data_IF_677773726962
#
_entry.id   IF_677773726962
#
_cell.length_a   1.000
_cell.length_b   1.000
_cell.length_c   1.000
_cell.angle_alpha   90.00
_cell.angle_beta   90.00
_cell.angle_gamma   90.00
#
_symmetry.space_group_name_H-M   'P 1'
#
loop_
_entity.id
_entity.type
_entity.pdbx_description
1 polymer ?
#
# COMPACT_ATOMS: atom_id res chain seq x y z
N UNK A 1 3.46 11.86 -9.54
CA UNK A 1 2.81 9.70 -9.92
C UNK A 1 3.80 8.70 -9.39
N UNK A 2 2.99 7.95 -9.06
CA UNK A 2 3.90 6.89 -8.26
C UNK A 2 3.59 5.29 -9.14
N UNK A 3 3.16 5.35 -10.54
CA UNK A 3 2.69 4.02 -10.84
C UNK A 3 2.70 2.39 -10.18
N UNK A 4 1.59 1.78 -9.87
CA UNK A 4 2.17 0.29 -9.20
C UNK A 4 2.94 -0.72 -10.22
N UNK A 5 2.58 -0.49 -11.68
CA UNK A 5 2.82 -1.20 -12.69
C UNK A 5 3.58 -0.81 -14.19
N UNK A 6 3.18 -1.78 -15.03
CA UNK A 6 4.01 -0.97 -16.39
C UNK A 6 2.98 -0.21 -16.87
N UNK A 7 1.41 -0.97 -16.83
CA UNK A 7 0.35 -0.49 -17.42
C UNK A 7 -0.13 1.24 -17.12
N UNK A 8 0.12 0.99 -16.08
CA UNK A 8 -0.19 2.48 -14.62
C UNK A 8 1.16 3.56 -15.42
N UNK A 9 2.18 2.85 -15.39
CA UNK A 9 3.13 3.86 -16.13
C UNK A 9 2.87 4.12 -17.00
N UNK A 10 2.55 3.48 -18.06
CA UNK A 10 2.43 3.94 -19.63
C UNK A 10 1.41 5.01 -19.97
N UNK A 11 0.21 4.39 -19.15
CA UNK A 11 -0.58 5.70 -19.03
C UNK A 11 -0.63 6.91 -18.33
N UNK A 12 0.42 7.29 -16.98
CA UNK A 12 0.45 8.24 -16.56
C UNK A 12 1.89 8.93 -17.61
N UNK A 13 2.86 8.35 -18.53
CA UNK A 13 3.34 8.70 -19.52
C UNK A 13 2.70 9.36 -20.20
N UNK A 14 1.54 9.04 -21.20
CA UNK A 14 0.93 9.56 -21.95
C UNK A 14 0.08 10.78 -21.41
N UNK A 15 -0.07 10.25 -20.60
CA UNK A 15 -0.77 11.93 -19.95
C UNK A 15 0.10 12.76 -19.93
N UNK A 16 1.51 12.81 -19.18
CA UNK A 16 2.01 13.50 -18.91
C UNK A 16 2.91 14.19 -20.06
N UNK A 17 3.07 13.54 -21.50
CA UNK A 17 3.82 14.00 -22.17
C UNK A 17 2.66 15.09 -22.94
N UNK A 18 1.51 15.18 -22.56
CA UNK A 18 0.10 15.98 -23.48
C UNK A 18 -0.16 17.06 -22.34
N UNK A 19 0.87 16.98 -21.41
CA UNK A 19 0.15 18.07 -20.15
C UNK A 19 0.77 19.31 -20.07
N UNK A 20 0.57 20.23 -20.34
CA UNK A 20 1.10 21.71 -20.70
C UNK A 20 1.30 22.54 -19.11
N UNK A 21 2.24 23.70 -18.90
CA UNK A 21 2.78 24.15 -17.75
C UNK A 21 2.51 23.53 -16.05
N UNK A 22 3.14 22.46 -16.22
CA UNK A 22 3.11 20.93 -15.19
C UNK A 22 4.63 21.01 -15.40
N UNK A 23 4.93 20.86 -13.93
CA UNK A 23 6.72 19.55 -13.52
C UNK A 23 5.82 18.53 -13.20
N UNK A 24 6.03 17.02 -14.07
CA UNK A 24 5.55 16.01 -13.97
C UNK A 24 6.75 15.35 -13.24
N UNK A 25 6.67 14.47 -12.00
CA UNK A 25 7.43 13.67 -11.77
C UNK A 25 7.02 12.24 -11.53
N UNK A 26 7.20 11.16 -12.07
CA UNK A 26 7.13 9.54 -11.87
C UNK A 26 8.24 9.08 -11.41
N UNK A 27 7.98 8.44 -10.51
CA UNK A 27 8.84 7.35 -9.80
C UNK A 27 8.21 5.97 -9.86
N UNK A 28 9.34 5.46 -10.23
CA UNK A 28 9.24 3.95 -11.32
C UNK A 28 10.05 3.06 -10.85
N UNK A 29 9.72 1.57 -10.62
CA UNK A 29 10.58 0.83 -11.01
C UNK A 29 11.60 0.27 -12.25
N UNK A 30 12.68 0.00 -12.34
CA UNK A 30 13.53 -0.23 -13.49
C UNK A 30 12.95 -2.06 -13.15
N UNK A 31 13.16 -2.71 -12.03
CA UNK A 31 13.40 -4.05 -11.81
C UNK A 31 12.70 -4.90 -12.04
N UNK A 32 12.38 -5.69 -12.52
CA UNK A 32 10.89 -7.14 -13.04
C UNK A 32 10.27 -7.25 -11.24
N UNK A 33 8.82 -6.92 -11.76
CA UNK A 33 8.08 -7.04 -10.95
C UNK A 33 6.58 -7.36 -11.41
N UNK A 34 5.98 -8.10 -10.54
CA UNK A 34 4.61 -8.32 -10.87
C UNK A 34 3.85 -7.04 -11.69
N UNK A 35 2.65 -7.74 -12.31
CA UNK A 35 2.03 -6.43 -13.42
C UNK A 35 0.44 -6.82 -12.68
N UNK A 36 -0.59 -6.26 -12.37
CA UNK A 36 -1.41 -6.17 -11.55
C UNK A 36 -2.70 -5.87 -12.48
N UNK A 37 -2.38 -4.41 -13.46
CA UNK A 37 -3.88 -4.00 -13.98
C UNK A 37 -3.93 -3.98 -15.58
N UNK A 38 -4.81 -5.10 -16.14
CA UNK A 38 -4.89 -4.67 -17.33
C UNK A 38 -4.68 -3.16 -17.69
N UNK A 39 -4.51 -2.83 -19.23
CA UNK A 39 -4.05 -1.66 -19.65
C UNK A 39 -5.41 -1.34 -19.80
N UNK A 40 -6.73 -0.98 -19.83
CA UNK A 40 -7.84 -0.57 -19.35
C UNK A 40 -8.39 -0.46 -18.26
N UNK A 41 -7.61 -1.31 -16.78
CA UNK A 41 -8.36 -0.36 -15.68
C UNK A 41 -7.13 0.12 -15.41
N UNK A 42 -5.58 0.34 -16.25
CA UNK A 42 -5.06 0.93 -15.91
C UNK A 42 -5.52 2.64 -16.40
N UNK A 43 -5.96 2.45 -17.48
CA UNK A 43 -6.69 3.99 -17.82
C UNK A 43 -7.04 4.28 -16.63
N UNK A 44 -8.43 3.68 -16.62
CA UNK A 44 -9.45 4.37 -15.70
C UNK A 44 -9.14 4.15 -14.07
N UNK A 45 -7.87 3.77 -13.74
CA UNK A 45 -7.27 4.03 -11.92
C UNK A 45 -6.39 4.95 -12.94
N UNK A 46 -5.26 5.35 -13.42
CA UNK A 46 -4.70 6.73 -13.78
C UNK A 46 -5.62 7.58 -13.93
N UNK A 47 -6.88 7.82 -14.76
CA UNK A 47 -7.32 8.99 -14.44
C UNK A 47 -7.93 9.03 -13.45
N UNK A 48 -8.47 8.18 -12.60
CA UNK A 48 -9.08 8.67 -11.26
C UNK A 48 -7.82 9.14 -10.35
N UNK A 49 -6.96 8.75 -10.89
CA UNK A 49 -5.39 9.04 -10.02
C UNK A 49 -5.56 8.06 -8.32
N UNK A 50 -6.25 7.71 -8.07
CA UNK A 50 -6.51 6.33 -6.70
C UNK A 50 -8.07 6.25 -6.72
N UNK A 51 -8.22 4.55 -6.25
CA UNK A 51 -9.20 3.74 -6.31
C UNK A 51 -9.17 2.63 -5.78
N UNK A 52 -10.60 2.09 -5.04
CA UNK A 52 -10.87 0.97 -4.60
C UNK A 52 -10.08 -0.06 -5.87
N UNK A 53 -9.18 -1.57 -5.61
CA UNK A 53 -9.08 -2.28 -6.02
C UNK A 53 -10.18 -3.46 -5.39
N UNK A 54 -11.51 -3.24 -6.47
CA UNK A 54 -12.36 -4.56 -5.79
C UNK A 54 -11.60 -5.95 -5.78
N UNK A 55 -10.89 -6.44 -6.34
CA UNK A 55 -10.34 -7.82 -6.54
C UNK A 55 -9.18 -8.09 -5.04
N UNK A 56 -9.00 -7.20 -4.97
CA UNK A 56 -7.72 -6.66 -3.71
C UNK A 56 -8.97 -6.37 -2.14
N UNK A 57 -9.81 -6.23 -2.27
CA UNK A 57 -10.89 -5.98 -1.60
C UNK A 57 -11.92 -7.10 -1.30
N UNK A 58 -12.67 -6.98 0.10
CA UNK A 58 -13.66 -8.10 0.84
C UNK A 58 -14.68 -7.46 1.72
N UNK A 59 -14.93 -6.16 1.15
CA UNK A 59 -15.86 -5.12 2.30
C UNK A 59 -17.07 -4.43 1.11
N UNK A 60 -17.31 -5.26 -0.17
CA UNK A 60 -18.31 -5.51 -0.51
C UNK A 60 -19.87 -5.15 0.46
N UNK A 61 -20.73 -3.93 0.02
CA UNK A 61 -22.07 -3.90 0.75
C UNK A 61 -21.68 -4.06 2.27
N UNK A 62 -20.62 -3.30 2.81
CA UNK A 62 -20.35 -3.10 4.55
C UNK A 62 -19.24 -2.09 4.82
N UNK A 63 -19.22 -1.50 5.83
CA UNK A 63 -18.03 -0.57 5.84
C UNK A 63 -16.91 -1.71 6.24
N UNK A 64 -15.20 -1.28 5.51
CA UNK A 64 -14.19 -2.55 5.81
C UNK A 64 -14.03 -2.04 7.92
N UNK A 65 -13.03 -3.05 8.55
CA UNK A 65 -12.55 -2.94 9.77
C UNK A 65 -11.62 -2.18 9.48
N UNK A 66 -10.71 -2.41 7.86
CA UNK A 66 -9.44 -1.70 7.59
C UNK A 66 -9.22 -1.21 6.63
N UNK A 67 -8.73 0.08 6.14
CA UNK A 67 -8.77 0.51 4.53
C UNK A 67 -7.08 -0.10 4.76
N UNK A 68 -6.56 -0.56 4.02
CA UNK A 68 -5.18 -1.02 3.48
C UNK A 68 -4.72 0.06 2.22
N UNK A 69 -4.07 0.90 2.10
CA UNK A 69 -3.29 1.92 1.44
C UNK A 69 -2.39 1.74 0.66
N UNK A 70 -1.80 1.85 -0.52
CA UNK A 70 -0.41 2.05 -0.84
C UNK A 70 -0.03 3.17 -1.97
N UNK A 71 0.49 3.85 -2.18
CA UNK A 71 1.57 4.61 -3.31
C UNK A 71 3.06 3.91 -3.47
N UNK A 72 3.52 3.39 -4.96
CA UNK A 72 4.25 3.31 -5.24
C UNK A 72 4.67 1.49 -5.72
N UNK A 73 5.57 1.23 -6.58
CA UNK A 73 5.61 -0.11 -6.95
C UNK A 73 5.98 -1.23 -5.88
N UNK A 74 7.05 -1.07 -5.04
CA UNK A 74 7.09 -1.83 -3.82
C UNK A 74 5.82 -1.55 -2.73
N UNK A 75 5.60 -0.60 -2.44
CA UNK A 75 4.59 -0.63 -1.61
C UNK A 75 3.30 -1.60 -1.79
N UNK A 76 2.92 -1.35 -3.12
CA UNK A 76 1.83 -2.10 -3.67
C UNK A 76 1.60 -3.42 -3.41
N UNK A 77 3.22 -4.01 -4.00
CA UNK A 77 3.55 -5.37 -3.80
C UNK A 77 3.45 -6.01 -2.36
N UNK A 78 4.00 -5.09 -1.88
CA UNK A 78 3.71 -5.60 -0.06
C UNK A 78 2.68 -5.20 0.46
N UNK A 79 1.74 -4.49 0.52
CA UNK A 79 0.37 -4.34 0.94
C UNK A 79 -0.54 -5.14 0.13
N UNK A 80 -0.45 -6.10 -1.23
CA UNK A 80 -1.34 -6.81 -1.40
C UNK A 80 -0.76 -8.16 -1.09
N UNK A 81 0.41 -8.56 -1.03
CA UNK A 81 1.08 -9.76 -0.06
C UNK A 81 0.07 -9.83 1.30
N UNK A 82 0.35 -8.70 2.04
CA UNK A 82 -0.30 -8.49 3.02
C UNK A 82 -2.05 -9.18 3.36
N UNK A 83 -2.72 -8.35 1.85
CA UNK A 83 -3.68 -8.80 2.09
C UNK A 83 -3.86 -10.14 1.98
N UNK A 84 -3.27 -10.78 1.28
CA UNK A 84 -3.03 -12.70 0.82
C UNK A 84 -3.01 -13.31 2.61
N UNK A 85 -2.16 -12.20 3.17
CA UNK A 85 -1.74 -13.22 4.39
C UNK A 85 -3.03 -13.19 5.78
N UNK A 86 -3.59 -11.80 5.48
CA UNK A 86 -4.73 -11.47 6.28
C UNK A 86 -6.06 -12.67 5.68
N UNK A 87 -5.89 -12.48 4.34
CA UNK A 87 -7.42 -13.35 3.88
C UNK A 87 -7.45 -14.85 4.44
N UNK A 88 -6.09 -15.41 4.41
CA UNK A 88 -6.23 -15.99 4.88
C UNK A 88 -6.21 -16.73 6.20
N UNK A 89 -5.74 -15.98 7.02
CA UNK A 89 -5.50 -15.97 8.85
C UNK A 89 -6.74 -15.80 9.72
N UNK A 90 -7.43 -14.66 8.56
CA UNK A 90 -8.33 -13.76 9.13
C UNK A 90 -9.59 -13.45 8.21
N UNK A 91 -10.34 -14.62 7.89
CA UNK A 91 -10.72 -13.79 6.85
C UNK A 91 -12.68 -13.28 6.39
N UNK A 92 -12.49 -13.18 8.24
CA UNK A 92 -13.62 -12.12 8.70
C UNK A 92 -13.62 -10.72 8.90
N UNK A 93 -12.15 -10.12 8.51
CA UNK A 93 -12.05 -9.10 8.70
C UNK A 93 -12.01 -8.63 7.16
N UNK A 94 -12.78 -7.42 7.49
CA UNK A 94 -13.34 -7.02 5.97
C UNK A 94 -11.85 -5.47 5.38
N UNK A 95 -11.25 -5.59 4.45
CA UNK A 95 -9.70 -5.25 3.79
C UNK A 95 -10.67 -4.49 2.84
N UNK A 96 -10.35 -2.70 3.02
CA UNK A 96 -10.60 -2.17 1.46
C UNK A 96 -9.43 -1.84 1.38
N UNK A 97 -8.95 -2.28 0.18
CA UNK A 97 -7.65 -1.87 -0.22
C UNK A 97 -7.76 -1.04 -1.56
N UNK A 98 -6.91 0.07 -1.29
CA UNK A 98 -6.53 1.39 -2.39
C UNK A 98 -5.47 1.65 -2.83
N UNK A 99 -5.20 1.58 -4.01
CA UNK A 99 -4.24 2.19 -4.78
C UNK A 99 -4.54 3.34 -4.92
N UNK A 100 -3.30 4.33 -4.96
CA UNK A 100 -2.78 5.92 -4.93
C UNK A 100 -1.69 5.74 -6.05
N UNK A 101 -2.19 6.70 -7.67
CA UNK A 101 -1.35 6.67 -8.04
C UNK A 101 -0.83 8.12 -8.66
N UNK A 102 -1.70 9.15 -7.75
CA UNK A 102 -1.54 10.51 -7.98
C UNK A 102 -1.53 10.59 -6.56
N UNK A 103 -0.39 11.72 -6.10
CA UNK A 103 -0.32 11.60 -4.64
C UNK A 103 -1.02 12.85 -4.51
N UNK A 104 -1.48 13.81 -5.07
CA UNK A 104 -2.05 15.07 -4.85
C UNK A 104 -3.78 14.37 -4.78
N UNK A 105 -4.01 13.66 -4.89
CA UNK A 105 -5.64 13.57 -4.58
C UNK A 105 -5.78 13.21 -3.21
N UNK A 106 -4.89 13.03 -2.59
CA UNK A 106 -4.86 13.18 -1.31
C UNK A 106 -5.04 14.69 -0.46
N UNK A 107 -4.79 15.40 -0.90
CA UNK A 107 -4.94 16.89 -0.24
C UNK A 107 -6.56 17.42 -0.64
N UNK A 108 -7.11 18.11 0.15
CA UNK A 108 -8.15 18.83 -0.15
C UNK A 108 -8.43 19.22 -1.91
N UNK A 109 -9.36 19.46 -2.32
CA UNK A 109 -9.26 20.43 -3.50
C UNK A 109 -9.42 21.62 -3.20
N UNK A 110 -9.35 22.12 -2.36
CA UNK A 110 -9.22 23.52 -2.24
C UNK A 110 -8.00 24.14 -1.84
N UNK A 111 -6.94 23.01 -1.58
CA UNK A 111 -5.44 22.70 -1.77
C UNK A 111 -4.64 22.97 -2.75
N UNK A 112 -5.29 21.68 -3.50
CA UNK A 112 -4.97 21.06 -5.25
C UNK A 112 -5.26 21.25 -5.76
N UNK A 113 -5.99 21.34 -7.23
CA UNK A 113 -6.66 21.38 -8.07
C UNK A 113 -6.56 19.49 -8.19
N UNK A 114 -5.64 18.76 -8.31
CA UNK A 114 -6.03 17.59 -8.42
C UNK A 114 -6.84 16.78 -6.98
N UNK A 115 -7.21 17.71 -6.18
CA UNK A 115 -7.02 17.57 -4.63
C UNK A 115 -8.85 16.91 -5.29
N UNK A 116 -9.18 15.37 -4.28
CA UNK A 116 -10.45 14.91 -3.59
C UNK A 116 -11.59 16.23 -2.49
N UNK A 117 -12.45 15.78 -2.69
CA UNK A 117 -13.70 16.61 -2.01
C UNK A 117 -13.50 16.18 -0.79
N UNK A 118 -13.66 16.05 0.27
CA UNK A 118 -13.83 15.62 1.46
C UNK A 118 -14.62 14.40 1.31
N UNK A 119 -16.27 14.24 0.95
CA UNK A 119 -17.10 13.20 0.67
C UNK A 119 -16.38 12.74 -0.65
N UNK A 120 -15.73 12.79 -1.20
CA UNK A 120 -15.03 12.10 -2.41
C UNK A 120 -13.76 10.55 -1.39
N UNK A 121 -13.23 11.86 -0.47
CA UNK A 121 -12.03 11.10 0.48
C UNK A 121 -12.79 10.25 1.28
N UNK A 122 -13.90 10.97 1.82
CA UNK A 122 -14.79 9.71 2.93
C UNK A 122 -14.78 8.57 2.50
N UNK A 123 -15.48 8.38 1.11
CA UNK A 123 -15.72 7.46 0.54
C UNK A 123 -14.51 6.48 0.11
N UNK A 124 -14.02 6.92 0.04
CA UNK A 124 -12.73 5.85 -0.70
C UNK A 124 -11.97 5.48 1.44
N UNK A 125 -11.60 6.16 2.07
CA UNK A 125 -10.89 6.04 3.37
C UNK A 125 -11.47 6.24 4.38
N UNK A 126 -12.79 6.01 4.16
CA UNK A 126 -13.73 6.07 5.77
C UNK A 126 -13.64 7.21 6.31
N UNK A 127 -14.71 7.28 7.54
CA UNK A 127 -14.62 8.95 8.23
C UNK A 127 -13.65 8.68 9.65
N UNK A 128 -13.85 7.03 10.18
CA UNK A 128 -13.35 6.61 11.03
C UNK A 128 -12.72 5.56 11.44
N UNK A 129 -12.39 4.44 10.11
CA UNK A 129 -12.05 2.89 10.56
C UNK A 129 -10.21 3.35 10.18
N UNK A 130 -9.61 2.41 11.03
CA UNK A 130 -8.08 2.50 10.13
C UNK A 130 -7.77 2.42 9.24
N UNK A 131 -6.88 3.45 8.96
CA UNK A 131 -5.49 3.67 7.25
C UNK A 131 -4.68 3.07 7.83
N UNK A 132 -3.95 1.98 7.36
CA UNK A 132 -2.61 1.53 7.15
C UNK A 132 -2.12 1.42 5.71
N UNK A 133 -1.27 3.28 5.72
CA UNK A 133 -0.96 3.14 4.72
C UNK A 133 0.92 3.51 4.21
N UNK A 134 0.92 2.36 2.80
CA UNK A 134 2.33 1.95 2.73
C UNK A 134 2.75 2.96 1.58
N UNK A 135 3.77 3.98 1.77
CA UNK A 135 4.31 4.70 0.85
C UNK A 135 5.66 4.62 0.63
N UNK A 136 6.12 5.12 -1.01
CA UNK A 136 7.31 5.33 -1.26
C UNK A 136 8.13 5.94 -0.58
N UNK A 137 7.79 7.15 0.24
CA UNK A 137 8.85 7.77 0.03
C UNK A 137 8.38 7.97 1.60
N UNK A 138 8.84 9.17 2.70
CA UNK A 138 8.98 9.68 3.79
C UNK A 138 7.54 9.47 4.72
N UNK A 139 7.07 9.19 5.72
CA UNK A 139 5.84 8.74 5.89
C UNK A 139 5.17 10.27 6.32
N UNK A 140 5.70 11.23 6.97
CA UNK A 140 5.33 12.91 7.41
C UNK A 140 5.05 13.70 5.62
N UNK A 141 5.20 12.88 4.93
CA UNK A 141 4.48 13.59 3.72
C UNK A 141 3.10 13.28 3.62
N UNK A 142 2.79 11.67 3.81
CA UNK A 142 1.31 11.46 3.93
C UNK A 142 0.55 12.08 4.78
N UNK A 143 0.96 11.91 5.83
CA UNK A 143 0.34 13.03 7.43
C UNK A 143 -0.11 14.28 7.15
N UNK A 144 0.92 15.43 6.50
CA UNK A 144 0.91 16.60 5.78
C UNK A 144 -0.27 16.17 4.98
N UNK A 145 -0.25 15.94 4.04
CA UNK A 145 -1.33 15.93 2.84
C UNK A 145 -2.83 15.53 3.10
N UNK A 146 -2.46 14.92 4.58
CA UNK A 146 -3.67 14.50 5.06
C UNK A 146 -4.36 14.82 6.52
N UNK A 147 -3.06 15.99 6.81
CA UNK A 147 -3.66 16.36 8.12
C UNK A 147 -5.05 17.85 8.25
N UNK A 148 -5.78 17.89 6.51
CA UNK A 148 -7.41 18.37 7.05
C UNK A 148 -8.35 17.35 6.78
N UNK A 149 -8.35 16.14 6.65
CA UNK A 149 -9.12 14.92 6.42
C UNK A 149 -9.78 14.65 7.69
N UNK A 150 -11.12 14.21 7.68
CA UNK A 150 -11.99 13.57 8.93
C UNK A 150 -11.66 12.75 9.54
N UNK A 151 -10.66 11.81 8.31
CA UNK A 151 -10.35 10.20 9.20
C UNK A 151 -8.90 10.30 9.52
N UNK A 152 -8.78 10.74 11.04
CA UNK A 152 -7.43 10.54 11.48
C UNK A 152 -6.85 9.61 12.35
N UNK A 153 -7.89 8.05 12.20
CA UNK A 153 -7.18 6.91 12.52
C UNK A 153 -6.01 6.28 11.08
N UNK A 154 -4.97 7.23 11.15
CA UNK A 154 -4.16 7.14 9.90
C UNK A 154 -2.44 6.31 10.83
N UNK A 155 -1.80 5.43 9.89
CA UNK A 155 -0.50 5.23 10.29
C UNK A 155 0.08 4.83 9.06
N UNK A 156 1.47 5.25 9.03
CA UNK A 156 2.01 5.22 7.22
C UNK A 156 3.06 4.77 7.41
N UNK A 157 3.64 4.01 7.17
CA UNK A 157 4.60 3.04 6.65
C UNK A 157 5.44 3.52 5.30
N UNK A 158 6.68 3.47 5.57
CA UNK A 158 7.25 4.19 4.65
C UNK A 158 9.07 4.51 4.78
N UNK A 159 9.76 5.37 3.81
CA UNK A 159 11.21 5.23 3.97
C UNK A 159 11.52 5.89 5.38
N UNK A 160 12.59 5.26 6.52
CA UNK A 160 12.99 5.35 7.46
C UNK A 160 14.20 5.74 7.64
N UNK A 161 14.90 5.77 6.61
CA UNK A 161 16.64 6.21 6.66
C UNK A 161 17.15 5.05 7.14
N UNK A 162 16.45 3.67 7.07
CA UNK A 162 17.12 2.45 6.89
C UNK A 162 17.76 2.22 5.67
N UNK A 163 18.83 1.43 5.56
CA UNK A 163 19.58 0.67 4.66
C UNK A 163 20.81 0.48 4.20
N UNK A 164 21.35 -0.36 3.75
CA UNK A 164 22.52 -0.93 3.46
C UNK A 164 22.71 -1.88 2.44
N UNK A 165 23.92 -2.27 1.71
CA UNK A 165 23.62 -3.50 1.11
C UNK A 165 23.43 -4.95 1.70
N UNK A 166 22.41 -5.30 1.72
CA UNK A 166 21.48 -6.36 1.53
C UNK A 166 20.45 -6.67 0.70
N UNK A 167 19.46 -7.86 0.63
CA UNK A 167 18.83 -8.22 -0.12
C UNK A 167 17.09 -7.15 -0.38
N UNK A 168 16.71 -7.31 -1.92
CA UNK A 168 15.72 -6.61 -2.23
C UNK A 168 13.74 -6.79 -1.01
N UNK A 169 13.96 -7.85 -0.47
CA UNK A 169 12.90 -7.38 1.11
C UNK A 169 13.34 -6.92 2.22
N UNK A 170 14.68 -7.51 2.60
CA UNK A 170 15.36 -6.97 3.60
C UNK A 170 15.55 -5.66 4.18
N UNK A 171 15.97 -4.57 2.63
CA UNK A 171 15.39 -3.62 2.65
C UNK A 171 14.12 -2.96 3.00
N UNK A 172 13.16 -3.67 2.97
CA UNK A 172 11.53 -3.35 2.89
C UNK A 172 11.44 -3.14 4.33
N UNK A 173 11.95 -4.62 4.96
CA UNK A 173 12.42 -5.06 6.33
C UNK A 173 12.59 -3.68 7.10
N UNK A 174 13.89 -3.51 7.23
CA UNK A 174 14.59 -2.76 7.62
C UNK A 174 13.56 -1.20 7.52
N UNK A 175 12.87 -0.78 6.66
CA UNK A 175 12.02 0.39 6.73
C UNK A 175 10.60 -0.28 7.56
N UNK A 176 10.45 -1.21 7.97
CA UNK A 176 8.75 -2.07 8.57
C UNK A 176 7.88 -1.75 7.61
N UNK A 177 8.12 -1.73 6.43
CA UNK A 177 7.27 -1.43 4.88
C UNK A 177 6.99 -2.82 4.28
N UNK A 178 7.45 -4.14 4.71
CA UNK A 178 7.30 -5.04 4.30
C UNK A 178 5.70 -6.01 4.46
N UNK A 179 5.31 -6.49 4.06
CA UNK A 179 4.26 -7.77 4.45
C UNK A 179 3.40 -7.79 5.57
N UNK A 180 5.11 -8.74 6.39
CA UNK A 180 4.99 -8.77 7.68
C UNK A 180 4.48 -7.83 8.85
N UNK A 181 5.28 -6.61 8.67
CA UNK A 181 5.03 -5.46 9.38
C UNK A 181 4.09 -4.96 8.89
N UNK A 182 2.94 -4.71 7.51
CA UNK A 182 1.77 -4.42 7.40
C UNK A 182 0.88 -5.02 7.98
N UNK A 183 0.59 -6.52 7.92
CA UNK A 183 0.04 -7.40 9.00
C UNK A 183 -0.34 -7.04 10.30
N UNK A 184 1.14 -6.74 10.92
CA UNK A 184 0.59 -6.87 12.48
C UNK A 184 0.76 -5.11 12.72
N UNK A 185 0.76 -4.28 11.82
CA UNK A 185 0.05 -3.49 11.55
C UNK A 185 -1.72 -3.29 11.79
N UNK A 186 -2.26 -3.58 10.98
CA UNK A 186 -3.50 -3.92 10.89
C UNK A 186 -3.93 -4.22 11.94
N UNK A 187 -3.41 -5.48 12.37
CA UNK A 187 -3.71 -6.58 13.53
C UNK A 187 -4.27 -5.49 15.01
N UNK A 188 -2.97 -4.48 15.49
CA UNK A 188 -2.56 -3.48 15.89
C UNK A 188 -3.82 -2.20 16.39
N UNK A 189 -4.82 -2.45 15.52
CA UNK A 189 -5.27 -1.06 14.75
C UNK A 189 -6.76 -1.87 14.76
N UNK A 190 -7.40 -2.99 15.03
CA UNK A 190 -8.32 -3.35 15.24
C UNK A 190 -8.87 -4.40 16.66
N UNK A 191 -9.30 -3.17 17.49
CA UNK A 191 -9.16 -3.60 18.66
C UNK A 191 -10.28 -4.35 19.03
N UNK A 192 -11.58 -4.68 18.08
CA UNK A 192 -12.56 -5.37 18.04
C UNK A 192 -11.77 -7.41 17.74
N UNK A 193 -10.79 -7.32 17.33
CA UNK A 193 -10.33 -8.79 17.49
C UNK A 193 -10.12 -9.44 18.80
N UNK A 194 -9.60 -8.06 19.93
CA UNK A 194 -9.38 -8.62 21.12
C UNK A 194 -7.46 -9.71 21.17
N UNK A 195 -8.04 -11.01 21.92
CA UNK A 195 -6.80 -11.99 21.38
C UNK A 195 -6.63 -12.66 19.99
N UNK A 196 -7.92 -12.52 19.61
CA UNK A 196 -7.77 -13.32 17.93
C UNK A 196 -6.79 -13.32 17.61
N UNK A 197 -6.37 -12.25 17.00
CA UNK A 197 -4.88 -11.74 16.14
C UNK A 197 -3.87 -12.50 16.80
N UNK A 198 -3.43 -12.51 17.92
CA UNK A 198 -2.42 -12.53 17.93
C UNK A 198 -1.22 -13.64 18.04
N UNK A 199 -1.93 -15.03 17.59
CA UNK A 199 -0.94 -16.04 16.74
C UNK A 199 -0.56 -15.86 15.85
N UNK A 200 -1.52 -14.79 15.11
CA UNK A 200 -1.30 -14.39 13.69
C UNK A 200 -0.10 -13.21 13.81
N UNK A 201 0.19 -12.76 14.92
CA UNK A 201 0.89 -11.69 15.32
C UNK A 201 2.75 -12.27 15.52
N UNK A 202 2.23 -13.06 16.33
CA UNK A 202 3.33 -14.18 17.34
C UNK A 202 4.13 -14.66 15.28
N UNK A 203 3.22 -15.32 14.43
CA UNK A 203 3.66 -15.71 13.31
C UNK A 203 4.56 -14.92 12.53
N UNK A 204 4.10 -13.82 12.39
CA UNK A 204 5.19 -12.27 12.14
C UNK A 204 6.15 -12.08 11.95
N UNK A 205 5.93 -12.20 13.88
CA UNK A 205 7.45 -11.78 14.25
C UNK A 205 8.42 -13.21 14.00
N UNK A 206 7.93 -14.53 14.48
CA UNK A 206 8.63 -15.64 13.82
C UNK A 206 9.30 -15.53 12.55
N UNK A 207 8.37 -15.12 11.67
CA UNK A 207 8.81 -14.92 9.74
C UNK A 207 10.17 -13.55 10.04
N UNK A 208 9.79 -12.49 10.53
CA UNK A 208 11.36 -11.80 10.49
C UNK A 208 12.35 -12.22 10.93
N UNK A 209 12.15 -13.09 12.37
CA UNK A 209 13.37 -13.93 12.92
C UNK A 209 13.94 -14.75 11.79
N UNK A 210 13.05 -15.74 11.44
CA UNK A 210 13.52 -16.39 9.93
C UNK A 210 14.22 -15.79 8.89
N UNK A 211 13.23 -14.91 8.66
CA UNK A 211 14.02 -13.95 7.50
C UNK A 211 15.80 -13.20 7.59
N UNK A 212 15.59 -12.98 9.07
CA UNK A 212 17.35 -12.81 9.31
C UNK A 212 18.24 -13.14 9.49
N UNK A 213 17.67 -14.88 9.43
CA UNK A 213 18.81 -15.89 9.83
C UNK A 213 19.01 -16.21 8.28
N UNK A 214 17.83 -16.15 7.66
CA UNK A 214 17.91 -16.93 6.22
C UNK A 214 18.80 -16.37 5.06
N UNK A 215 18.77 -14.64 5.55
CA UNK A 215 19.96 -13.70 4.06
C UNK A 215 20.70 -14.15 5.22
N UNK A 216 20.92 -14.10 6.39
CA UNK A 216 22.64 -14.20 6.90
C UNK A 216 23.47 -15.52 6.01
N UNK A 217 22.76 -16.44 6.33
CA UNK A 217 23.22 -18.23 5.88
C UNK A 217 23.11 -18.22 4.52
N UNK A 218 22.30 -17.72 3.90
CA UNK A 218 21.98 -18.20 2.39
C UNK A 218 22.22 -16.83 1.24
N UNK A 219 22.09 -15.27 1.86
CA UNK A 219 22.25 -14.45 1.37
C UNK A 219 20.76 -13.86 0.14
N UNK A 220 19.85 -14.61 0.23
CA UNK A 220 18.60 -14.85 -0.67
C UNK A 220 17.75 -14.28 0.06
N UNK A 221 16.43 -13.72 -0.09
CA UNK A 221 15.67 -13.58 0.50
C UNK A 221 14.63 -15.06 0.57
N UNK A 222 13.77 -15.10 1.48
CA UNK A 222 12.42 -15.89 1.83
C UNK A 222 11.96 -16.63 0.55
N UNK A 223 12.09 -18.13 0.33
CA UNK A 223 11.36 -19.17 -0.83
C UNK A 223 9.97 -18.19 -1.22
N UNK A 224 9.56 -18.10 0.12
CA UNK A 224 7.89 -17.83 -0.34
C UNK A 224 7.45 -16.10 -0.11
N UNK A 225 8.57 -15.27 -0.23
CA UNK A 225 8.62 -13.63 -0.48
C UNK A 225 8.69 -14.04 -2.20
N UNK A 226 9.77 -14.50 -2.27
CA UNK A 226 10.74 -14.79 -4.05
C UNK A 226 9.83 -15.00 -5.02
N UNK A 227 9.28 -16.19 -4.35
CA UNK A 227 8.03 -17.02 -5.46
C UNK A 227 6.85 -16.51 -5.31
N UNK A 228 6.00 -15.64 -4.27
CA UNK A 228 5.13 -15.34 -4.34
C UNK A 228 4.39 -14.92 -5.33
N UNK A 229 3.14 -15.43 -5.30
CA UNK A 229 2.31 -14.46 -6.66
C UNK A 229 1.09 -14.28 -6.00
N UNK A 230 0.09 -13.56 -6.68
CA UNK A 230 -0.73 -13.40 -6.35
C UNK A 230 -2.19 -14.42 -6.26
N UNK A 231 -2.81 -15.08 -5.40
CA UNK A 231 -3.73 -15.85 -5.19
C UNK A 231 -4.60 -15.89 -4.04
N UNK A 232 -5.80 -15.87 -4.31
CA UNK A 232 -7.06 -15.01 -3.56
C UNK A 232 -8.54 -16.04 -3.46
#
# INVERSE_FOLDING_TARGET
>A
YLPPDTNCLLSVFDHCIRSKNNVNVMVTSKHPRQQWLTMEQAVKHCSQGVGIWEWASNDQGQEPDVVLACCGDTPTLEALAAVTIMRKNMPEVKIRFINVVDLFKLQPKGKHPHGLSDAEFDALFTKDKPIVFAFHGYPTLIHELLYHRNNRNLYVCGYNEEGTITTPFDMRVQNEIDRFHLVMEMLKRLPQLGNTGSYLYQMMQDKLVEHKQYIHEVGLDLPEVRDWKWDI
#
